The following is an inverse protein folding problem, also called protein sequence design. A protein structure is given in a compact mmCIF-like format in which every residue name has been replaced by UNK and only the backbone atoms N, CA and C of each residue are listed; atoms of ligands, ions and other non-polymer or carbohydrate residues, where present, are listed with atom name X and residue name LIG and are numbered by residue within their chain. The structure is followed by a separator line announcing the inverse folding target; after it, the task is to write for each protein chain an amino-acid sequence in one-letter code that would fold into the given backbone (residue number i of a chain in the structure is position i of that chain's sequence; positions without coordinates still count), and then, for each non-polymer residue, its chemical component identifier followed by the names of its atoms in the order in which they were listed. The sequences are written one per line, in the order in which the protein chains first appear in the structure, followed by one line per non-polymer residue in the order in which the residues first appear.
data_IF_765711097957
#
_entry.id   IF_765711097957
#
_cell.length_a   1.000
_cell.length_b   1.000
_cell.length_c   1.000
_cell.angle_alpha   90.00
_cell.angle_beta   90.00
_cell.angle_gamma   90.00
#
_symmetry.space_group_name_H-M   'P 1'
#
loop_
_entity.id
_entity.type
_entity.pdbx_description
1 polymer ?
#
# COMPACT_ATOMS: atom_id res chain seq x y z
N UNK A 1 5.69 16.47 -17.98
CA UNK A 1 4.52 15.73 -17.77
C UNK A 1 4.58 14.51 -16.98
N UNK A 2 5.48 14.03 -17.18
CA UNK A 2 5.90 12.34 -16.43
C UNK A 2 6.30 12.66 -14.72
N UNK A 3 6.59 13.51 -14.35
CA UNK A 3 7.38 13.65 -12.87
C UNK A 3 5.60 14.18 -11.99
N UNK A 4 4.36 14.69 -12.78
CA UNK A 4 3.42 14.98 -12.42
C UNK A 4 2.00 13.34 -12.56
N UNK A 5 2.26 12.99 -13.09
CA UNK A 5 1.75 11.36 -13.63
C UNK A 5 1.93 10.49 -12.56
N UNK A 6 3.36 10.22 -12.43
CA UNK A 6 4.37 9.71 -11.39
C UNK A 6 3.65 9.96 -9.84
N UNK A 7 3.59 11.21 -9.27
CA UNK A 7 3.29 12.27 -8.23
C UNK A 7 2.10 11.65 -8.07
N UNK A 8 0.36 11.54 -8.85
CA UNK A 8 -0.55 11.17 -9.02
C UNK A 8 -0.53 10.13 -8.25
N UNK A 9 -0.02 8.95 -9.06
CA UNK A 9 -0.08 7.81 -9.02
C UNK A 9 0.26 7.21 -7.66
N UNK A 10 1.32 7.54 -7.48
CA UNK A 10 2.07 7.42 -5.70
C UNK A 10 1.25 7.96 -5.06
N UNK A 11 0.53 9.31 -5.03
CA UNK A 11 -0.60 9.59 -3.80
C UNK A 11 -1.62 8.62 -4.00
N UNK A 12 -2.27 8.53 -4.67
CA UNK A 12 -3.68 7.70 -5.33
C UNK A 12 -3.08 6.41 -4.54
N UNK A 13 -1.94 5.35 -4.81
CA UNK A 13 -1.73 4.35 -4.03
C UNK A 13 -1.47 4.28 -2.30
N UNK A 14 -0.64 5.54 -2.16
CA UNK A 14 -0.41 5.48 -0.72
C UNK A 14 -1.88 5.91 0.31
N UNK A 15 -2.92 6.59 -0.53
CA UNK A 15 -4.06 7.05 0.16
C UNK A 15 -5.60 5.50 -0.45
N UNK A 16 -5.20 4.86 -0.88
CA UNK A 16 -5.84 3.79 -1.27
C UNK A 16 -5.25 2.93 0.23
N UNK A 17 -4.21 2.78 -0.24
CA UNK A 17 -3.44 1.54 1.07
C UNK A 17 -3.98 2.16 2.72
N UNK A 18 -3.48 3.54 3.02
CA UNK A 18 -4.20 4.17 4.27
C UNK A 18 -5.34 3.76 4.14
N UNK A 19 -6.39 4.53 3.43
CA UNK A 19 -7.56 4.04 3.69
C UNK A 19 -8.42 2.55 4.12
N UNK A 20 -7.66 1.65 3.21
CA UNK A 20 -7.88 0.37 3.53
C UNK A 20 -7.63 -0.26 4.80
N UNK A 21 -6.58 0.04 4.94
CA UNK A 21 -5.78 -0.19 6.38
C UNK A 21 -6.47 0.39 7.68
N UNK A 22 -7.02 2.06 7.50
CA UNK A 22 -7.54 2.52 8.75
C UNK A 22 -9.39 1.90 8.60
N UNK A 23 -9.90 1.36 7.40
CA UNK A 23 -11.21 1.11 7.32
C UNK A 23 -11.12 -0.12 7.97
N UNK A 24 -10.35 -1.01 7.53
CA UNK A 24 -10.10 -2.41 8.13
C UNK A 24 -9.82 -2.49 9.86
N UNK A 25 -9.23 -1.29 10.08
CA UNK A 25 -9.10 -1.20 12.26
C UNK A 25 -10.15 -1.11 12.63
N UNK A 26 -10.89 0.33 11.70
CA UNK A 26 -12.13 0.94 12.29
C UNK A 26 -13.21 -0.59 11.97
N UNK A 27 -13.43 -1.16 11.46
CA UNK A 27 -14.78 -2.26 11.21
C UNK A 27 -14.57 -3.57 11.93
N UNK A 28 -13.16 -3.95 12.03
CA UNK A 28 -12.70 -4.55 13.38
C UNK A 28 -12.72 -4.29 14.92
N UNK A 29 -12.82 -2.94 14.88
CA UNK A 29 -12.77 -2.74 16.25
C UNK A 29 -14.48 -1.92 16.78
N UNK A 30 -15.13 -1.38 15.76
CA UNK A 30 -16.65 -1.26 16.38
C UNK A 30 -17.85 -2.01 15.40
N UNK A 31 -17.27 -2.39 14.35
CA UNK A 31 -18.13 -3.12 13.04
C UNK A 31 -18.91 -4.18 13.34
N UNK A 32 -19.44 -4.94 12.99
CA UNK A 32 -20.33 -6.13 12.95
C UNK A 32 -19.46 -7.29 11.66
N UNK A 33 -19.49 -8.41 11.59
CA UNK A 33 -19.19 -9.38 10.78
C UNK A 33 -19.68 -8.90 9.16
N UNK A 34 -20.78 -8.72 9.05
CA UNK A 34 -21.55 -8.45 7.74
C UNK A 34 -20.48 -6.82 7.21
N UNK A 35 -20.25 -6.03 8.44
CA UNK A 35 -19.36 -4.49 7.98
C UNK A 35 -17.98 -5.27 7.49
N UNK A 36 -17.38 -6.85 7.98
CA UNK A 36 -16.36 -6.69 8.06
C UNK A 36 -16.05 -7.56 6.49
N UNK A 37 -17.02 -8.39 6.21
CA UNK A 37 -17.45 -8.72 4.74
C UNK A 37 -17.64 -7.91 4.13
N UNK A 38 -18.09 -6.67 3.89
CA UNK A 38 -18.33 -5.83 3.15
C UNK A 38 -17.14 -5.38 2.92
N UNK A 39 -16.57 -4.77 4.04
CA UNK A 39 -15.16 -3.99 3.59
C UNK A 39 -14.07 -4.81 2.95
N UNK A 40 -14.24 -6.12 3.37
CA UNK A 40 -12.90 -7.10 2.33
C UNK A 40 -13.56 -7.20 1.12
N UNK A 41 -14.55 -7.38 0.81
CA UNK A 41 -15.57 -7.18 -0.86
C UNK A 41 -15.03 -6.10 -1.47
N UNK A 42 -15.01 -4.75 -0.64
CA UNK A 42 -14.85 -3.80 -1.51
C UNK A 42 -13.31 -3.79 -1.45
N UNK A 43 -12.26 -3.92 -0.75
CA UNK A 43 -10.75 -4.40 -1.05
C UNK A 43 -10.43 -4.80 -2.26
N UNK A 44 -11.19 -6.05 -2.05
CA UNK A 44 -11.06 -6.85 -3.22
C UNK A 44 -11.15 -6.24 -4.64
N UNK A 45 -12.07 -5.71 -4.79
CA UNK A 45 -13.37 -5.37 -5.91
C UNK A 45 -14.19 -4.44 -5.12
N UNK A 46 -13.75 -2.59 -6.00
CA UNK A 46 -13.47 -2.76 -6.88
C UNK A 46 -11.99 -1.95 -5.61
N UNK A 47 -11.25 -2.55 -4.96
CA UNK A 47 -10.15 -1.73 -3.96
C UNK A 47 -8.87 -2.07 -4.94
N UNK A 48 -9.01 -3.53 -4.91
CA UNK A 48 -7.08 -3.81 -5.73
C UNK A 48 -7.28 -3.30 -7.00
N UNK A 49 -8.56 -3.34 -8.23
CA UNK A 49 -8.30 -2.69 -9.69
C UNK A 49 -8.09 -1.29 -9.26
N UNK A 50 -7.71 -0.08 -8.62
CA UNK A 50 -7.58 1.10 -8.45
C UNK A 50 -6.42 0.67 -8.03
N UNK A 51 -5.65 -0.03 -7.20
CA UNK A 51 -4.37 -0.09 -6.43
C UNK A 51 -3.38 -0.71 -6.87
N UNK A 52 -3.75 -1.89 -7.81
CA UNK A 52 -2.75 -2.54 -8.38
C UNK A 52 -1.97 -1.82 -9.60
N UNK A 53 -2.93 -1.55 -10.51
CA UNK A 53 -2.11 -0.09 -11.63
C UNK A 53 -1.89 0.98 -10.86
N UNK A 54 -1.88 1.32 -9.89
CA UNK A 54 -1.46 2.72 -9.30
C UNK A 54 -0.47 2.40 -8.51
N UNK A 55 -0.17 1.52 -8.43
CA UNK A 55 1.59 0.96 -7.37
C UNK A 55 2.43 0.59 -8.68
N UNK A 56 1.65 -0.49 -9.69
CA UNK A 56 2.46 -0.59 -10.58
C UNK A 56 3.39 0.68 -11.52
N UNK A 57 2.18 1.45 -11.77
CA UNK A 57 2.84 3.05 -12.55
C UNK A 57 3.75 3.86 -11.81
N UNK A 58 3.47 3.91 -10.55
CA UNK A 58 4.66 4.01 -9.46
C UNK A 58 5.70 3.48 -9.11
N UNK A 59 5.85 2.60 -9.25
CA UNK A 59 6.99 1.79 -9.68
C UNK A 59 8.00 2.01 -10.78
N UNK A 60 7.01 1.64 -11.57
CA UNK A 60 7.62 1.45 -13.68
C UNK A 60 8.16 3.38 -13.48
N UNK A 61 7.23 4.50 -13.64
CA UNK A 61 7.62 5.36 -13.59
C UNK A 61 8.79 5.86 -12.90
N UNK A 62 8.41 5.83 -11.42
CA UNK A 62 9.67 6.25 -10.14
C UNK A 62 11.24 5.72 -10.90
N UNK A 63 11.50 4.30 -12.05
CA UNK A 63 12.37 3.37 -11.90
C UNK A 63 12.83 4.39 -12.88
N UNK A 64 11.77 4.68 -13.95
CA UNK A 64 12.41 5.86 -15.35
C UNK A 64 13.16 6.93 -15.22
N UNK A 65 12.52 7.49 -13.72
CA UNK A 65 12.52 9.19 -13.43
C UNK A 65 13.81 8.66 -12.61
N UNK A 66 14.41 8.10 -12.39
CA UNK A 66 15.75 7.50 -11.47
C UNK A 66 16.80 7.36 -12.27
N UNK A 67 16.56 7.01 -13.94
CA UNK A 67 17.63 6.82 -14.82
C UNK A 67 18.50 8.18 -14.78
N UNK A 68 19.67 7.53 -14.44
CA UNK A 68 20.64 8.83 -14.75
C UNK A 68 20.50 9.95 -14.14
N UNK A 69 20.05 9.76 -12.52
CA UNK A 69 19.99 10.39 -11.75
C UNK A 69 20.82 9.73 -10.43
N UNK A 70 22.15 10.44 -9.73
CA UNK A 70 22.48 9.74 -8.49
C UNK A 70 22.25 10.07 -7.35
N UNK A 71 22.52 9.90 -5.93
CA UNK A 71 22.91 9.63 -5.12
C UNK A 71 22.46 8.79 -3.97
N UNK A 72 22.94 8.76 -2.47
CA UNK A 72 22.43 8.43 -1.66
C UNK A 72 20.88 8.05 -1.15
N UNK A 73 20.13 8.75 -1.61
CA UNK A 73 18.32 8.92 -1.23
C UNK A 73 17.94 8.34 -2.52
N UNK A 74 18.64 8.49 -3.76
CA UNK A 74 18.16 7.64 -4.83
C UNK A 74 18.08 6.27 -4.86
N UNK A 75 19.21 5.65 -4.37
CA UNK A 75 19.89 4.34 -4.38
C UNK A 75 18.62 4.31 -3.16
N UNK A 76 18.81 4.73 -1.94
CA UNK A 76 17.71 4.04 -0.57
C UNK A 76 16.20 4.03 -1.43
N UNK A 77 16.07 5.06 -2.42
CA UNK A 77 14.43 4.98 -2.76
C UNK A 77 14.10 3.41 -3.62
N UNK A 78 15.46 3.12 -4.08
CA UNK A 78 15.51 2.37 -5.33
C UNK A 78 15.40 0.58 -4.61
N UNK A 79 16.62 0.63 -3.55
CA UNK A 79 16.02 -0.26 -2.72
C UNK A 79 14.73 -0.75 -2.09
N UNK A 80 14.13 0.29 -1.99
CA UNK A 80 12.94 -0.17 -0.79
C UNK A 80 11.81 -0.53 -1.90
N UNK A 81 11.88 0.09 -3.11
CA UNK A 81 10.49 -0.16 -3.96
C UNK A 81 10.35 -1.55 -4.22
N UNK A 82 11.54 -2.47 -4.52
CA UNK A 82 10.81 -3.76 -4.80
C UNK A 82 9.82 -4.83 -3.46
N UNK A 83 10.76 -4.38 -2.22
CA UNK A 83 10.42 -4.77 -0.94
C UNK A 83 8.51 -4.74 -0.60
N UNK A 84 8.57 -2.72 -1.41
CA UNK A 84 7.09 -2.45 -1.22
C UNK A 84 6.19 -3.61 -2.40
N UNK A 85 6.46 -3.61 -3.38
CA UNK A 85 5.86 -4.29 -4.60
C UNK A 85 5.72 -5.73 -3.91
N UNK A 86 6.90 -6.55 -3.92
CA UNK A 86 7.17 -7.70 -3.10
C UNK A 86 5.69 -7.89 -1.91
N UNK A 87 5.82 -6.70 -0.91
CA UNK A 87 5.02 -7.26 0.27
C UNK A 87 3.57 -7.07 -0.29
N UNK A 88 2.98 -6.07 -1.20
CA UNK A 88 2.03 -6.31 -2.13
C UNK A 88 1.66 -7.64 -2.61
N UNK A 89 2.33 -8.11 -3.41
CA UNK A 89 1.79 -8.84 -4.52
C UNK A 89 1.99 -10.19 -3.41
N UNK A 90 2.72 -10.64 -2.70
CA UNK A 90 3.03 -12.31 -1.98
C UNK A 90 2.48 -12.15 -0.26
N UNK A 91 1.92 -11.04 -0.29
CA UNK A 91 1.68 -10.97 1.40
C UNK A 91 -0.09 -10.30 1.25
N UNK A 92 0.13 -8.97 0.88
CA UNK A 92 -1.36 -8.35 0.76
C UNK A 92 -2.24 -8.98 -0.19
N UNK A 93 -2.10 -8.81 -1.04
CA UNK A 93 -3.23 -9.43 -1.85
C UNK A 93 -3.27 -10.88 -1.65
N UNK A 94 -2.53 -12.08 -1.49
CA UNK A 94 -3.24 -13.04 -0.92
C UNK A 94 -4.27 -13.06 -0.18
N UNK A 95 -3.68 -12.37 0.86
CA UNK A 95 -4.35 -12.41 2.52
C UNK A 95 -5.87 -11.26 2.44
N UNK A 96 -5.81 -10.45 1.06
CA UNK A 96 -6.96 -9.62 1.07
C UNK A 96 -7.98 -11.23 0.32
N UNK A 97 -7.95 -11.59 -0.84
CA UNK A 97 -8.36 -12.68 -1.34
C UNK A 97 -9.14 -13.80 -0.27
N UNK A 98 -7.90 -14.14 0.54
CA UNK A 98 -8.63 -15.05 1.46
C UNK A 98 -9.55 -14.86 2.82
N UNK A 99 -8.70 -13.48 3.23
CA UNK A 99 -10.21 -12.82 4.50
C UNK A 99 -11.22 -12.72 3.50
N UNK A 100 -11.66 -12.17 2.51
CA UNK A 100 -12.88 -11.64 1.74
C UNK A 100 -14.11 -12.88 1.18
N UNK A 101 -12.98 -14.13 0.36
CA UNK A 101 -13.66 -14.89 1.26
C UNK A 101 -14.03 -15.88 1.94
N UNK A 102 -13.13 -15.72 2.86
CA UNK A 102 -14.32 -16.12 4.67
C UNK A 102 -14.78 -15.52 5.23
N UNK A 103 -14.97 -14.08 4.80
CA UNK A 103 -15.85 -13.38 5.43
C UNK A 103 -16.92 -13.34 4.58
N UNK A 104 -17.13 -13.25 3.51
CA UNK A 104 -18.32 -14.03 2.69
C UNK A 104 -18.96 -15.11 3.32
N UNK A 105 -18.31 -16.11 3.97
CA UNK A 105 -19.39 -17.42 4.26
C UNK A 105 -19.42 -17.44 5.63
N UNK A 106 -19.60 -15.63 6.24
CA UNK A 106 -19.24 -15.89 7.30
C UNK A 106 -18.27 -16.41 8.53
N UNK A 107 -17.26 -16.86 8.06
CA UNK A 107 -15.98 -17.29 8.67
C UNK A 107 -15.08 -16.78 9.49
N UNK A 108 -15.64 -16.30 10.45
CA UNK A 108 -14.85 -15.84 11.96
C UNK A 108 -14.14 -16.29 12.78
N UNK A 109 -13.49 -17.49 12.17
CA UNK A 109 -12.65 -18.40 13.01
C UNK A 109 -11.23 -17.98 13.43
N UNK A 110 -10.27 -18.71 14.29
CA UNK A 110 -8.81 -18.37 14.18
C UNK A 110 -8.05 -18.45 13.11
N UNK A 111 -8.72 -19.18 12.23
CA UNK A 111 -7.65 -19.11 11.29
C UNK A 111 -7.58 -17.52 10.25
N UNK A 112 -8.96 -16.78 10.21
CA UNK A 112 -8.88 -15.68 9.73
C UNK A 112 -8.65 -14.58 10.92
N UNK A 113 -8.45 -14.50 12.13
CA UNK A 113 -7.96 -13.63 12.83
C UNK A 113 -6.58 -13.38 12.78
N UNK A 114 -5.69 -15.01 12.15
CA UNK A 114 -4.16 -15.12 12.42
C UNK A 114 -4.35 -14.54 10.86
N UNK A 115 -4.93 -14.56 9.63
CA UNK A 115 -4.22 -14.05 8.38
C UNK A 115 -4.83 -12.51 8.35
N UNK A 116 -5.69 -12.11 9.02
CA UNK A 116 -5.81 -10.86 9.69
C UNK A 116 -4.91 -10.03 10.43
N UNK A 117 -4.08 -11.10 11.10
CA UNK A 117 -3.26 -9.98 11.73
C UNK A 117 -1.55 -9.56 10.89
N UNK A 118 -1.64 -11.17 10.08
CA UNK A 118 -0.61 -10.73 8.96
C UNK A 118 -1.12 -9.62 8.25
N UNK A 119 -2.55 -9.55 7.57
CA UNK A 119 -2.61 -8.78 7.34
C UNK A 119 -2.27 -7.14 7.56
N UNK A 120 -2.86 -6.71 8.71
CA UNK A 120 -2.12 -5.49 9.74
C UNK A 120 -1.07 -5.46 9.69
N UNK A 121 -0.60 -6.41 9.96
CA UNK A 121 1.10 -6.28 10.10
C UNK A 121 2.05 -5.90 8.84
N UNK A 122 1.39 -6.80 7.85
CA UNK A 122 2.26 -6.49 6.56
C UNK A 122 1.61 -4.86 5.73
N UNK A 123 0.37 -4.89 6.12
CA UNK A 123 0.01 -3.30 5.67
C UNK A 123 0.50 -1.94 6.50
N UNK A 124 0.59 -2.16 8.17
CA UNK A 124 1.31 -1.23 8.32
C UNK A 124 2.91 -1.28 7.70
N UNK A 125 3.37 -2.28 7.52
CA UNK A 125 4.81 -2.18 7.47
C UNK A 125 5.03 -1.45 5.84
N UNK A 126 3.99 -1.94 5.20
CA UNK A 126 3.95 -1.33 3.62
C UNK A 126 3.77 0.08 3.55
N UNK A 127 2.83 0.50 4.57
CA UNK A 127 2.69 2.23 4.48
C UNK A 127 3.66 2.93 5.14
N UNK A 128 4.85 2.27 5.93
CA UNK A 128 5.22 2.95 6.61
C UNK A 128 6.69 2.95 5.30
N UNK A 129 6.66 2.25 4.54
CA UNK A 129 7.84 1.66 3.98
C UNK A 129 7.46 2.76 2.55
N UNK A 130 6.07 3.22 2.06
CA UNK A 130 5.67 3.89 1.11
C UNK A 130 5.76 5.50 2.18
N UNK A 131 5.82 5.50 2.86
CA UNK A 131 6.14 6.93 3.81
C UNK A 131 7.29 7.71 3.24
N UNK A 132 8.06 6.18 4.08
CA UNK A 132 9.79 6.63 3.85
C UNK A 132 10.08 7.39 2.39
N UNK A 133 9.32 6.16 1.26
CA UNK A 133 9.88 6.82 0.22
C UNK A 133 9.42 8.07 -0.16
N UNK A 134 8.33 8.11 -0.13
CA UNK A 134 7.76 9.39 -0.14
C UNK A 134 8.21 10.77 0.30
N UNK A 135 8.34 10.82 1.58
CA UNK A 135 9.70 11.95 2.39
C UNK A 135 11.01 12.06 1.61
N UNK A 136 11.58 10.87 1.51
CA UNK A 136 13.08 10.96 0.32
C UNK A 136 12.70 11.65 -0.61
N UNK A 137 11.24 11.18 -1.44
CA UNK A 137 11.18 12.05 -2.48
C UNK A 137 11.16 13.42 -2.86
N UNK A 138 10.68 14.19 -1.58
CA UNK A 138 10.44 15.48 -1.32
C UNK A 138 11.99 15.88 -0.70
N UNK A 139 12.46 15.22 -0.72
CA UNK A 139 13.64 15.66 0.09
C UNK A 139 14.63 15.71 -1.49
N UNK A 140 14.44 15.29 -2.55
CA UNK A 140 15.06 15.48 -3.67
C UNK A 140 14.80 16.03 -4.25
N UNK A 141 13.37 17.27 -3.89
CA UNK A 141 12.72 18.01 -5.57
C UNK A 141 13.14 19.46 -4.59
N UNK A 142 13.95 19.71 -3.36
CA UNK A 142 14.29 20.70 -2.45
C UNK A 142 13.52 21.44 -1.60
N UNK A 143 12.13 20.90 -1.61
CA UNK A 143 10.93 21.07 -0.76
C UNK A 143 11.26 20.85 0.65
N UNK A 144 12.31 19.99 0.73
CA UNK A 144 12.86 19.72 2.07
C UNK A 144 14.29 20.04 2.49
N UNK A 145 14.39 21.32 2.05
CA UNK A 145 15.56 21.93 2.35
C UNK A 145 16.09 22.31 3.32
N UNK A 146 15.99 20.93 4.91
CA UNK A 146 16.62 22.05 5.86
C UNK A 146 17.48 22.80 5.72
N UNK A 147 17.81 24.22 5.67
CA UNK A 147 18.73 24.94 6.30
C UNK A 147 19.14 24.65 7.66
N UNK A 148 20.31 23.93 7.55
CA UNK A 148 21.29 23.92 8.91
C UNK A 148 22.59 23.20 7.78
#
# INVERSE_FOLDING_TARGET
MASLLHRLAAIIAFLCIATFFSATILVELFGNGEAIATLKSLIVWPGLLILVPSIAFTGASGFALAKGRGGKLVRQKQKRMPFIGANGILVLIPCAVVLDHWASLGAFDTGFYVVQGVELIAGAINLILMGMNMRDGLGLTGRLRRSA
#
